data_IF_617886104758
#
_entry.id   IF_617886104758
#
_cell.length_a   1.000
_cell.length_b   1.000
_cell.length_c   1.000
_cell.angle_alpha   90.00
_cell.angle_beta   90.00
_cell.angle_gamma   90.00
#
_symmetry.space_group_name_H-M   'P 1'
#
loop_
_entity.id
_entity.type
_entity.pdbx_description
1 polymer ?
#
# COMPACT_ATOMS: atom_id res chain seq x y z
N UNK A 1 -11.13 12.00 -12.72
CA UNK A 1 -10.33 10.87 -11.49
C UNK A 1 -8.95 11.31 -11.94
N UNK A 2 -8.43 11.07 -10.79
CA UNK A 2 -6.94 11.25 -10.52
C UNK A 2 -6.15 10.11 -9.71
N UNK A 3 -4.59 9.61 -10.63
CA UNK A 3 -4.45 7.98 -9.86
C UNK A 3 -3.08 8.42 -9.69
N UNK A 4 -2.45 8.69 -8.28
CA UNK A 4 -1.42 8.91 -7.62
C UNK A 4 -0.84 7.08 -7.73
N UNK A 5 0.20 6.91 -7.99
CA UNK A 5 0.97 5.62 -7.84
C UNK A 5 1.39 5.45 -6.48
N UNK A 6 1.85 4.08 -6.07
CA UNK A 6 2.55 3.66 -4.79
C UNK A 6 3.08 3.29 -5.33
N UNK A 7 4.42 3.84 -5.32
CA UNK A 7 6.00 3.51 -5.55
C UNK A 7 6.85 3.01 -4.28
N UNK A 8 7.85 1.42 -4.46
CA UNK A 8 8.38 1.54 -3.38
C UNK A 8 9.88 0.98 -4.70
N UNK A 9 10.74 2.05 -4.87
CA UNK A 9 12.11 2.02 -5.72
C UNK A 9 11.13 1.89 -6.78
N UNK A 10 11.70 1.28 -8.13
CA UNK A 10 10.95 1.27 -9.11
C UNK A 10 9.59 0.48 -9.24
N UNK A 11 9.39 -0.73 -8.31
CA UNK A 11 8.18 -0.81 -8.52
C UNK A 11 6.93 -0.48 -7.86
N UNK A 12 5.98 -0.41 -8.45
CA UNK A 12 4.23 0.28 -8.45
C UNK A 12 3.77 -1.10 -7.54
N UNK A 13 3.42 -0.73 -6.17
CA UNK A 13 2.88 -1.73 -5.53
C UNK A 13 0.96 -1.59 -5.23
N UNK A 14 0.67 -0.41 -5.63
CA UNK A 14 -1.10 0.07 -5.55
C UNK A 14 -1.10 1.41 -5.97
N UNK A 15 -2.39 1.72 -6.03
CA UNK A 15 -2.82 3.22 -6.47
C UNK A 15 -3.70 4.16 -5.43
N UNK A 16 -3.44 5.46 -5.57
CA UNK A 16 -4.34 6.17 -4.40
C UNK A 16 -4.96 7.18 -6.07
N UNK A 17 -6.73 6.61 -5.68
CA UNK A 17 -7.71 7.01 -6.67
C UNK A 17 -8.24 8.29 -6.20
N UNK A 18 -7.98 10.02 -6.25
CA UNK A 18 -9.18 10.32 -5.91
C UNK A 18 -10.37 10.83 -7.00
N UNK A 19 -11.50 10.57 -6.44
CA UNK A 19 -12.57 10.52 -7.69
C UNK A 19 -13.18 11.89 -7.44
N UNK A 20 -13.35 12.49 -6.03
CA UNK A 20 -14.03 14.06 -6.14
C UNK A 20 -13.05 15.25 -5.50
N UNK A 21 -13.27 16.19 -5.82
CA UNK A 21 -13.08 17.56 -4.76
C UNK A 21 -13.79 18.11 -4.08
N UNK A 22 -13.73 18.72 -2.93
CA UNK A 22 -14.17 18.90 -1.96
C UNK A 22 -14.89 20.36 -2.92
N UNK A 23 -16.26 21.26 -2.46
CA UNK A 23 -16.87 22.82 -2.97
C UNK A 23 -15.90 23.38 -3.04
N UNK A 24 -15.27 23.78 -2.11
CA UNK A 24 -14.09 24.64 -1.92
C UNK A 24 -12.94 24.39 -3.21
N UNK A 25 -12.58 23.88 -3.61
CA UNK A 25 -11.54 23.12 -4.78
C UNK A 25 -11.99 22.91 -5.71
N UNK A 26 -11.59 23.39 -7.00
CA UNK A 26 -12.61 23.59 -8.73
C UNK A 26 -11.73 22.60 -9.10
N UNK A 27 -9.75 22.66 -8.75
CA UNK A 27 -8.68 21.94 -9.59
C UNK A 27 -8.17 21.78 -9.12
N UNK A 28 -7.30 20.30 -8.68
CA UNK A 28 -5.98 20.03 -8.65
C UNK A 28 -4.81 20.77 -9.06
N UNK A 29 -3.77 21.77 -8.02
CA UNK A 29 -2.53 22.53 -8.28
C UNK A 29 -1.27 21.69 -8.14
N UNK A 30 -0.30 22.11 -8.62
CA UNK A 30 0.85 21.59 -8.96
C UNK A 30 1.00 21.00 -7.25
N UNK A 31 1.17 21.77 -6.43
CA UNK A 31 1.25 21.87 -4.71
C UNK A 31 0.36 20.11 -4.49
N UNK A 32 -1.09 20.38 -4.72
CA UNK A 32 -1.57 18.86 -4.46
C UNK A 32 -0.49 17.52 -5.06
N UNK A 33 -0.43 17.88 -6.23
CA UNK A 33 0.43 16.79 -6.87
C UNK A 33 1.57 16.56 -5.69
N UNK A 34 2.31 17.02 -5.30
CA UNK A 34 3.45 17.00 -5.15
C UNK A 34 3.26 16.95 -3.14
N UNK A 35 1.97 17.01 -2.87
CA UNK A 35 1.18 16.72 -1.62
C UNK A 35 0.69 15.08 -1.48
N UNK A 36 0.26 14.82 -2.65
CA UNK A 36 -0.33 13.13 -3.09
C UNK A 36 0.86 12.53 -3.13
N UNK A 37 1.71 13.17 -3.43
CA UNK A 37 3.23 12.04 -3.99
C UNK A 37 4.52 11.87 -3.05
N UNK A 38 4.04 13.20 -2.19
CA UNK A 38 4.98 12.70 -0.41
C UNK A 38 3.79 11.66 0.33
N UNK A 39 2.71 12.09 0.68
CA UNK A 39 1.89 10.76 0.85
C UNK A 39 1.97 9.85 0.25
N UNK A 40 2.16 8.93 -1.05
CA UNK A 40 1.86 8.46 -1.41
C UNK A 40 3.27 7.14 -1.46
N UNK A 41 4.20 7.95 -1.18
CA UNK A 41 5.78 7.81 -0.03
C UNK A 41 5.47 6.76 1.01
N UNK A 42 5.28 7.58 2.26
CA UNK A 42 4.48 6.96 3.24
C UNK A 42 3.63 5.67 3.33
N UNK A 43 2.74 6.08 2.42
CA UNK A 43 1.52 5.32 2.28
C UNK A 43 2.06 3.96 1.57
N UNK A 44 2.81 4.16 0.52
CA UNK A 44 3.63 2.69 0.12
C UNK A 44 4.29 1.80 0.69
N UNK A 45 5.31 3.08 1.73
CA UNK A 45 5.83 2.02 2.55
C UNK A 45 5.20 1.27 3.58
N UNK A 46 4.33 1.91 4.20
CA UNK A 46 3.34 1.25 5.13
C UNK A 46 2.39 -0.18 4.42
N UNK A 47 1.97 0.37 3.51
CA UNK A 47 1.47 -1.18 2.78
C UNK A 47 2.31 -1.94 2.26
N UNK A 48 2.95 -1.87 2.00
CA UNK A 48 4.37 -3.22 1.83
C UNK A 48 4.50 -3.52 3.23
N UNK A 49 5.32 -2.91 4.11
CA UNK A 49 5.22 -3.73 5.47
C UNK A 49 4.45 -4.21 5.81
N UNK A 50 2.94 -3.96 5.56
CA UNK A 50 2.10 -4.75 6.68
C UNK A 50 2.02 -6.17 5.44
N UNK A 51 1.99 -5.87 4.12
CA UNK A 51 2.24 -7.33 3.38
C UNK A 51 2.97 -8.30 3.27
N UNK A 52 4.16 -7.67 3.70
CA UNK A 52 5.29 -8.35 4.05
C UNK A 52 5.03 -9.38 5.31
N UNK A 53 4.50 -8.83 6.35
CA UNK A 53 4.42 -9.11 7.75
C UNK A 53 3.29 -9.82 7.58
N UNK A 54 2.03 -10.33 6.75
CA UNK A 54 1.13 -10.86 6.74
C UNK A 54 1.31 -12.05 5.64
N UNK A 55 2.28 -12.16 4.98
CA UNK A 55 3.07 -13.29 3.95
C UNK A 55 3.51 -14.07 4.94
N UNK A 56 4.94 -13.08 5.81
CA UNK A 56 6.08 -14.11 6.65
C UNK A 56 4.91 -14.68 7.95
N UNK A 57 3.66 -14.10 8.13
CA UNK A 57 2.60 -14.70 9.41
C UNK A 57 2.27 -15.93 8.71
N UNK A 58 1.59 -15.87 7.64
CA UNK A 58 1.48 -16.98 6.71
C UNK A 58 1.69 -18.26 6.48
N UNK A 59 3.36 -17.63 6.11
CA UNK A 59 4.20 -19.28 5.97
C UNK A 59 4.76 -19.95 7.04
N UNK A 60 4.84 -19.19 8.56
CA UNK A 60 5.17 -19.83 9.60
C UNK A 60 3.61 -20.70 10.06
N UNK A 61 2.76 -19.92 10.15
CA UNK A 61 1.56 -20.97 10.16
C UNK A 61 1.48 -22.04 9.49
N UNK A 62 1.77 -22.20 8.13
CA UNK A 62 1.77 -23.19 7.50
C UNK A 62 2.75 -24.15 7.42
N UNK A 63 3.96 -23.94 8.05
CA UNK A 63 4.78 -24.51 8.46
C UNK A 63 4.66 -25.59 10.44
N UNK A 64 3.67 -24.61 11.21
CA UNK A 64 3.50 -25.04 12.32
C UNK A 64 2.43 -26.10 12.01
N UNK A 65 1.32 -25.95 11.09
CA UNK A 65 0.14 -26.51 10.74
C UNK A 65 1.09 -28.19 10.57
N UNK A 66 1.86 -28.05 9.25
CA UNK A 66 2.61 -29.29 8.88
C UNK A 66 2.99 -30.03 10.11
N UNK A 67 3.74 -29.14 10.77
CA UNK A 67 4.69 -30.26 11.83
C UNK A 67 3.76 -30.60 13.18
N UNK A 68 2.65 -29.80 13.27
CA UNK A 68 1.42 -30.32 13.99
C UNK A 68 0.87 -31.54 13.67
N UNK A 69 0.81 -31.72 12.10
CA UNK A 69 -0.02 -32.77 11.46
C UNK A 69 0.91 -33.96 11.38
N UNK A 70 2.25 -34.29 11.65
CA UNK A 70 3.46 -35.22 11.77
C UNK A 70 3.61 -35.55 13.19
N UNK A 71 3.18 -34.82 13.89
CA UNK A 71 3.12 -35.10 15.67
C UNK A 71 2.18 -35.77 16.04
N UNK A 72 1.04 -35.59 15.36
CA UNK A 72 0.25 -36.74 16.00
C UNK A 72 -0.24 -38.01 15.58
#
# INVERSE_FOLDING_TARGET
IVCIPLKIKEHVIGVIAIYKLLVQKDEFTNVDYELFTLLAGHAATAVFSSRMYSDSERKLSTIQGFIDLLTK
#
